data_IF_556210842191
#
_entry.id   IF_556210842191
#
_cell.length_a   1.000
_cell.length_b   1.000
_cell.length_c   1.000
_cell.angle_alpha   90.00
_cell.angle_beta   90.00
_cell.angle_gamma   90.00
#
_symmetry.space_group_name_H-M   'P 1'
#
loop_
_entity.id
_entity.type
_entity.pdbx_description
1 polymer ?
#
# COMPACT_ATOMS: atom_id res chain seq x y z
N UNK A 1 12.80 17.49 12.09
CA UNK A 1 11.65 17.86 12.87
C UNK A 1 10.61 16.47 12.78
N UNK A 2 10.88 15.54 13.81
CA UNK A 2 9.81 14.52 14.00
C UNK A 2 8.93 14.35 14.48
N UNK A 3 6.89 14.62 13.79
CA UNK A 3 6.06 15.32 14.50
C UNK A 3 5.69 14.80 15.43
N UNK A 4 6.31 15.00 16.53
CA UNK A 4 5.89 14.62 18.03
C UNK A 4 4.64 14.72 18.42
N UNK A 5 4.32 13.55 18.94
CA UNK A 5 2.86 13.29 19.32
C UNK A 5 1.61 12.81 17.99
N UNK A 6 2.61 13.02 16.67
CA UNK A 6 1.43 12.17 15.92
C UNK A 6 0.49 11.05 16.08
N UNK A 7 1.30 10.06 16.70
CA UNK A 7 0.36 9.08 17.20
C UNK A 7 -0.21 9.08 18.59
N UNK A 8 -0.56 10.37 19.04
CA UNK A 8 -1.01 10.05 20.81
C UNK A 8 -2.37 9.92 20.74
N UNK A 9 -3.09 9.97 19.74
CA UNK A 9 -4.68 9.67 19.32
C UNK A 9 -4.78 8.02 19.48
N UNK A 10 -3.79 7.51 18.98
CA UNK A 10 -3.58 5.98 18.88
C UNK A 10 -4.02 4.89 20.06
N UNK A 11 -2.80 6.02 20.67
CA UNK A 11 -2.85 5.01 22.12
C UNK A 11 -3.73 4.47 23.10
N UNK A 12 -4.99 4.77 22.88
CA UNK A 12 -6.19 4.66 23.54
C UNK A 12 -6.71 2.72 22.67
N UNK A 13 -6.12 2.59 22.29
CA UNK A 13 -6.20 1.68 21.16
C UNK A 13 -5.10 0.62 20.36
N UNK A 14 -4.06 1.28 20.17
CA UNK A 14 -2.61 0.57 19.55
C UNK A 14 -1.73 1.20 21.05
N UNK A 15 -0.97 0.62 21.54
CA UNK A 15 -0.09 0.21 22.90
C UNK A 15 1.16 1.30 21.96
N UNK A 16 2.10 1.71 22.76
CA UNK A 16 3.30 2.33 22.40
C UNK A 16 4.01 1.23 21.58
N UNK A 17 3.92 0.22 22.36
CA UNK A 17 4.04 -1.21 21.81
C UNK A 17 3.94 -1.54 20.48
N UNK A 18 2.95 -1.51 20.13
CA UNK A 18 2.05 -2.23 19.28
C UNK A 18 2.42 -0.76 17.75
N UNK A 19 2.37 0.39 18.21
CA UNK A 19 2.64 1.54 17.44
C UNK A 19 4.18 0.97 16.90
N UNK A 20 5.44 0.66 17.38
CA UNK A 20 6.92 0.54 17.28
C UNK A 20 6.52 -0.60 16.30
N UNK A 21 6.00 -1.84 16.73
CA UNK A 21 5.65 -2.68 15.90
C UNK A 21 4.91 -2.32 14.53
N UNK A 22 4.14 -1.18 14.46
CA UNK A 22 3.34 -0.91 13.27
C UNK A 22 4.75 -0.29 12.27
N UNK A 23 5.78 0.66 13.11
CA UNK A 23 6.83 1.50 12.43
C UNK A 23 7.96 0.70 12.31
N UNK A 24 8.28 -0.56 12.67
CA UNK A 24 9.06 -1.51 12.18
C UNK A 24 8.67 -2.58 10.53
N UNK A 25 6.95 -2.46 10.52
CA UNK A 25 6.45 -3.08 9.49
C UNK A 25 6.64 -3.01 8.01
N UNK A 26 6.84 -3.82 7.30
CA UNK A 26 6.48 -3.69 5.77
C UNK A 26 5.42 -4.21 5.11
N UNK A 27 4.51 -3.38 4.45
CA UNK A 27 3.45 -4.06 3.75
C UNK A 27 3.19 -4.16 2.52
N UNK A 28 2.84 -4.66 1.56
CA UNK A 28 2.94 -4.58 0.35
C UNK A 28 1.35 -4.60 0.01
N UNK A 29 0.78 -3.85 -1.18
CA UNK A 29 -0.34 -3.36 -1.76
C UNK A 29 -0.44 -3.57 -3.51
N UNK A 30 -1.10 -4.61 -3.27
CA UNK A 30 -0.65 -5.45 -4.64
C UNK A 30 -2.15 -4.50 -5.42
N UNK A 31 -2.56 -3.45 -6.37
CA UNK A 31 -3.42 -2.94 -6.75
C UNK A 31 -3.45 -1.99 -6.33
N UNK A 32 -3.85 -0.55 -6.51
CA UNK A 32 -3.76 0.54 -5.94
C UNK A 32 -5.11 1.67 -6.21
N UNK A 33 -5.92 0.57 -7.37
CA UNK A 33 -7.21 0.86 -7.71
C UNK A 33 -8.18 1.54 -5.95
N UNK A 34 -10.04 1.00 -6.60
CA UNK A 34 -10.62 1.57 -5.62
C UNK A 34 -10.39 1.20 -3.87
N UNK A 35 -9.97 0.39 -3.99
CA UNK A 35 -9.44 -0.59 -2.59
C UNK A 35 -8.51 -0.37 -2.30
N UNK A 36 -7.25 -0.83 -2.77
CA UNK A 36 -5.99 -0.69 -2.23
C UNK A 36 -4.99 0.87 -2.43
N UNK A 37 -5.76 2.23 -2.50
CA UNK A 37 -6.09 3.46 -2.66
C UNK A 37 -6.07 4.18 -0.71
N UNK A 38 -7.40 3.30 -0.75
CA UNK A 38 -7.72 3.44 0.88
C UNK A 38 -6.62 2.89 1.88
N UNK A 39 -6.47 1.35 1.55
CA UNK A 39 -5.69 1.15 2.06
C UNK A 39 -4.10 1.39 2.62
N UNK A 40 -3.81 2.04 1.33
CA UNK A 40 -2.42 2.52 1.45
C UNK A 40 -2.82 3.68 2.49
N UNK A 41 -3.55 4.66 2.43
CA UNK A 41 -4.05 6.05 2.86
C UNK A 41 -3.95 5.80 4.94
N UNK A 42 -4.65 4.30 5.10
CA UNK A 42 -4.78 4.37 6.39
C UNK A 42 -3.83 3.46 7.17
N UNK A 43 -2.68 2.90 6.22
CA UNK A 43 -1.77 2.22 6.56
C UNK A 43 -0.69 3.42 7.01
N UNK A 44 -0.56 4.33 5.96
CA UNK A 44 0.08 5.22 6.16
C UNK A 44 -0.06 6.63 7.38
N UNK A 45 -1.47 6.47 7.62
CA UNK A 45 -2.14 7.62 8.56
C UNK A 45 -1.66 6.63 10.18
N UNK A 46 -1.84 5.29 10.39
CA UNK A 46 -1.67 4.92 11.26
C UNK A 46 0.18 4.43 11.62
N UNK A 47 0.76 4.63 10.63
CA UNK A 47 2.22 4.97 10.90
C UNK A 47 2.88 3.36 10.66
N UNK A 48 2.34 2.76 9.95
CA UNK A 48 3.42 1.63 9.06
C UNK A 48 4.77 1.89 8.43
N UNK A 49 5.94 1.25 9.02
CA UNK A 49 7.31 1.56 8.71
C UNK A 49 7.25 2.04 7.31
N UNK A 50 7.16 0.97 6.42
CA UNK A 50 7.20 0.63 5.02
C UNK A 50 5.74 0.19 4.00
N UNK A 51 5.34 0.90 3.24
CA UNK A 51 4.51 0.11 1.81
C UNK A 51 5.09 0.15 0.75
N UNK A 52 4.81 -0.96 -0.09
CA UNK A 52 5.32 -1.00 -1.41
C UNK A 52 3.99 -1.16 -1.83
N UNK A 53 3.74 -0.58 -3.09
CA UNK A 53 2.53 -0.19 -3.84
C UNK A 53 3.08 -0.80 -5.20
N UNK A 54 2.20 -1.49 -6.15
CA UNK A 54 2.27 -2.58 -7.12
C UNK A 54 1.12 -1.77 -7.90
N UNK A 55 1.12 -1.33 -9.34
CA UNK A 55 -0.19 -0.88 -9.89
C UNK A 55 0.51 -0.61 -11.53
N UNK A 56 -0.36 -1.19 -12.37
CA UNK A 56 0.06 -1.28 -13.74
C UNK A 56 -0.23 0.09 -14.93
N UNK A 57 -1.26 0.42 -13.73
CA UNK A 57 -2.44 1.59 -14.02
C UNK A 57 -1.90 3.22 -14.08
N UNK A 58 -2.87 3.76 -14.76
CA UNK A 58 -2.72 5.47 -15.12
C UNK A 58 -4.29 5.56 -14.56
N UNK A 59 -4.65 6.86 -14.12
CA UNK A 59 -5.69 7.38 -13.80
C UNK A 59 -6.61 7.71 -14.57
N UNK A 60 -7.85 6.95 -14.92
CA UNK A 60 -8.78 7.91 -16.14
C UNK A 60 -9.41 8.68 -15.18
N UNK A 61 -10.44 9.27 -15.99
CA UNK A 61 -11.84 9.89 -15.44
C UNK A 61 -12.87 9.07 -15.20
N UNK A 62 -12.86 7.57 -15.23
CA UNK A 62 -13.98 6.81 -15.07
C UNK A 62 -13.45 6.67 -13.63
N UNK A 63 -12.32 6.73 -12.53
CA UNK A 63 -11.54 6.14 -11.43
C UNK A 63 -12.25 7.64 -10.63
N UNK A 64 -12.50 8.94 -10.91
CA UNK A 64 -13.09 9.73 -10.03
C UNK A 64 -13.81 9.70 -9.51
N UNK A 65 -14.79 8.53 -9.34
CA UNK A 65 -15.95 8.39 -9.05
C UNK A 65 -15.61 7.51 -7.28
N UNK A 66 -14.40 6.68 -7.17
CA UNK A 66 -14.30 5.67 -6.42
C UNK A 66 -12.98 5.11 -5.61
N UNK A 67 -12.01 6.05 -6.59
CA UNK A 67 -10.30 6.13 -6.21
C UNK A 67 -10.32 7.33 -5.42
N UNK A 68 -9.72 7.11 -4.11
CA UNK A 68 -9.29 8.28 -3.08
C UNK A 68 -8.38 8.85 -4.02
N UNK A 69 -7.01 8.64 -4.82
CA UNK A 69 -5.72 9.23 -5.39
C UNK A 69 -6.16 9.85 -6.40
N UNK A 70 -7.28 9.33 -7.35
CA UNK A 70 -8.03 10.47 -8.37
C UNK A 70 -8.24 11.31 -7.94
N UNK A 71 -7.70 12.73 -9.10
CA UNK A 71 -8.20 13.88 -9.21
C UNK A 71 -8.54 14.38 -10.49
N UNK A 72 -9.23 15.14 -10.89
CA UNK A 72 -9.00 15.57 -12.02
C UNK A 72 -7.22 16.59 -12.97
N UNK A 73 -6.72 16.51 -11.47
CA UNK A 73 -5.40 17.15 -12.21
C UNK A 73 -4.65 15.99 -12.00
N UNK A 74 -4.94 14.96 -11.69
CA UNK A 74 -3.97 13.60 -11.94
C UNK A 74 -4.61 12.43 -13.09
N UNK A 75 -5.63 12.91 -14.12
CA UNK A 75 -5.72 12.22 -14.80
C UNK A 75 -4.55 11.73 -16.10
N UNK A 76 -4.14 10.29 -16.54
CA UNK A 76 -2.88 9.77 -16.81
C UNK A 76 -1.61 9.94 -16.36
N UNK A 77 -1.86 10.12 -15.16
CA UNK A 77 -0.38 9.70 -14.12
C UNK A 77 -0.94 7.92 -13.44
N UNK A 78 0.44 7.92 -13.20
CA UNK A 78 0.64 6.63 -12.70
C UNK A 78 -0.31 6.61 -11.35
N UNK A 79 -0.85 5.34 -10.85
CA UNK A 79 -1.84 5.06 -9.89
C UNK A 79 -0.44 5.15 -8.61
N UNK A 80 0.61 4.01 -8.46
CA UNK A 80 1.69 4.33 -7.57
C UNK A 80 1.90 5.90 -7.45
N UNK A 81 2.25 6.30 -8.76
CA UNK A 81 3.21 7.40 -8.36
C UNK A 81 2.04 8.68 -7.48
N UNK A 82 0.81 8.86 -7.68
CA UNK A 82 0.30 9.78 -6.85
C UNK A 82 -0.15 9.11 -5.40
N UNK A 83 -0.14 7.67 -5.47
CA UNK A 83 -0.42 7.43 -4.20
C UNK A 83 0.95 7.88 -3.53
N UNK A 84 1.85 7.57 -3.50
CA UNK A 84 3.48 8.35 -3.31
C UNK A 84 3.39 9.62 -2.95
N UNK A 85 3.32 10.35 -4.06
CA UNK A 85 3.19 12.07 -3.57
C UNK A 85 2.10 12.48 -2.95
N UNK A 86 1.37 11.67 -2.89
CA UNK A 86 -0.13 11.34 -1.76
C UNK A 86 0.25 11.13 -0.17
N UNK A 87 0.81 9.95 -0.01
CA UNK A 87 1.31 9.14 0.95
C UNK A 87 2.39 10.18 1.71
N UNK A 88 3.04 10.28 0.98
CA UNK A 88 4.42 11.10 1.81
C UNK A 88 4.08 12.53 2.03
N UNK A 89 2.62 13.32 1.61
CA UNK A 89 2.07 14.42 2.43
C UNK A 89 1.24 14.18 3.64
N UNK A 90 1.08 12.88 3.40
CA UNK A 90 0.33 12.50 4.78
C UNK A 90 1.02 12.27 6.10
N UNK A 91 1.99 11.14 5.69
CA UNK A 91 3.13 10.80 6.76
C UNK A 91 4.66 10.76 6.02
N UNK A 92 5.40 11.69 5.92
CA UNK A 92 6.61 11.56 5.52
C UNK A 92 7.82 10.58 6.53
N UNK A 93 7.24 10.31 7.81
CA UNK A 93 8.06 9.18 8.28
C UNK A 93 7.70 7.76 8.01
N UNK A 94 6.52 7.36 7.02
CA UNK A 94 6.60 6.22 6.01
C UNK A 94 7.50 6.19 4.81
N UNK A 95 8.08 4.77 4.36
CA UNK A 95 8.84 4.88 3.38
C UNK A 95 7.95 4.22 2.22
N UNK A 96 7.63 5.03 1.23
CA UNK A 96 6.90 4.67 0.00
C UNK A 96 7.41 4.03 -1.16
N UNK A 97 7.52 2.87 -1.44
CA UNK A 97 8.64 2.40 -2.73
C UNK A 97 6.88 1.65 -3.81
N UNK A 98 7.92 2.09 -4.67
CA UNK A 98 6.62 2.39 -5.79
C UNK A 98 7.25 1.29 -6.61
N UNK A 99 6.19 0.40 -7.69
CA UNK A 99 7.07 -0.91 -8.80
C UNK A 99 5.83 -0.36 -9.49
N UNK A 100 6.06 0.39 -10.69
CA UNK A 100 5.15 0.97 -12.46
C UNK A 100 5.29 -0.47 -12.65
N UNK A 101 3.48 -1.48 -12.15
CA UNK A 101 3.49 -2.35 -13.35
C UNK A 101 2.82 -3.27 -11.95
N UNK A 102 2.74 -4.43 -12.83
CA UNK A 102 1.62 -5.43 -12.96
C UNK A 102 2.56 -6.46 -11.72
N UNK A 103 2.18 -6.91 -10.55
CA UNK A 103 2.39 -8.01 -9.87
C UNK A 103 2.99 -9.32 -10.15
N UNK A 104 4.26 -10.19 -10.62
CA UNK A 104 4.88 -10.99 -11.36
C UNK A 104 5.05 -12.67 -10.83
N UNK A 105 4.62 -13.60 -10.63
CA UNK A 105 4.30 -14.67 -10.21
C UNK A 105 6.16 -15.02 -9.88
N UNK A 106 6.86 -14.62 -11.05
CA UNK A 106 8.55 -15.07 -11.68
C UNK A 106 9.24 -14.29 -11.00
N UNK A 107 8.35 -12.90 -10.61
CA UNK A 107 9.43 -12.16 -9.46
C UNK A 107 9.09 -12.14 -8.32
N UNK A 108 8.44 -12.54 -7.61
CA UNK A 108 7.76 -12.58 -5.87
C UNK A 108 8.59 -12.63 -5.03
N UNK A 109 9.50 -13.60 -5.32
CA UNK A 109 10.49 -13.52 -4.37
C UNK A 109 11.81 -12.68 -3.89
N UNK A 110 11.79 -11.82 -4.70
CA UNK A 110 12.58 -10.15 -5.21
C UNK A 110 11.71 -9.61 -4.13
N UNK A 111 10.43 -9.10 -4.95
CA UNK A 111 9.14 -8.10 -4.65
C UNK A 111 8.89 -8.01 -3.60
N UNK A 112 8.21 -9.44 -2.92
CA UNK A 112 8.42 -9.99 -1.52
C UNK A 112 9.31 -10.18 -0.03
N UNK A 113 10.44 -9.78 -0.47
CA UNK A 113 11.64 -10.31 0.03
C UNK A 113 11.53 -9.99 1.85
N UNK A 114 11.10 -8.77 1.97
CA UNK A 114 11.31 -8.27 3.20
C UNK A 114 9.68 -7.30 3.36
N UNK A 115 8.66 -8.23 3.09
CA UNK A 115 7.57 -7.87 3.28
C UNK A 115 6.89 -8.70 4.55
N UNK A 116 5.79 -8.47 5.09
CA UNK A 116 5.81 -8.83 6.67
C UNK A 116 4.36 -9.47 6.18
N UNK A 117 3.59 -8.38 5.24
CA UNK A 117 1.95 -8.64 5.03
C UNK A 117 1.61 -8.23 3.54
N UNK A 118 0.49 -9.41 2.83
CA UNK A 118 0.21 -8.55 1.77
C UNK A 118 -0.87 -8.27 1.60
N UNK A 119 -1.51 -7.03 0.85
CA UNK A 119 -3.05 -7.09 1.33
C UNK A 119 -3.24 -7.32 -0.67
N UNK A 120 -3.89 -7.46 -1.10
CA UNK A 120 -4.83 -8.19 -2.12
C UNK A 120 -6.20 -7.03 -2.12
N UNK A 121 -5.92 -6.05 -3.06
CA UNK A 121 -6.84 -4.91 -3.86
C UNK A 121 -6.78 -4.98 -5.48
N UNK A 122 -6.73 -6.48 -5.70
CA UNK A 122 -6.72 -6.55 -7.40
C UNK A 122 -8.34 -7.11 -7.76
N UNK A 123 -8.69 -6.36 -8.93
CA UNK A 123 -10.02 -6.57 -9.96
C UNK A 123 -10.21 -8.14 -10.49
N UNK A 124 -9.25 -8.29 -10.88
CA UNK A 124 -9.31 -9.95 -11.31
C UNK A 124 -9.33 -11.27 -10.75
N UNK A 125 -10.36 -12.35 -10.75
CA UNK A 125 -9.74 -13.60 -10.17
C UNK A 125 -8.42 -14.30 -10.47
N UNK A 126 -8.25 -13.92 -11.68
CA UNK A 126 -6.74 -14.58 -12.29
C UNK A 126 -5.91 -14.40 -11.22
N UNK A 127 -5.77 -13.20 -11.48
CA UNK A 127 -4.44 -12.26 -10.52
C UNK A 127 -4.41 -12.48 -8.97
N UNK A 128 -5.99 -12.60 -8.30
CA UNK A 128 -6.29 -13.33 -6.94
C UNK A 128 -5.92 -14.11 -6.87
N UNK A 129 -5.97 -15.05 -7.26
CA UNK A 129 -5.74 -16.54 -7.15
C UNK A 129 -4.10 -16.82 -7.49
N UNK A 130 -3.49 -16.07 -8.13
CA UNK A 130 -2.23 -16.04 -8.39
C UNK A 130 -1.08 -15.56 -7.04
N UNK A 131 -1.67 -14.85 -6.20
CA UNK A 131 -0.97 -13.88 -5.43
C UNK A 131 -1.35 -14.76 -4.44
N UNK A 132 -2.40 -15.07 -3.88
CA UNK A 132 -3.16 -16.26 -3.65
C UNK A 132 -2.00 -17.69 -3.18
N UNK A 133 -1.67 -18.20 -4.42
CA UNK A 133 -0.59 -19.17 -4.55
C UNK A 133 0.59 -18.61 -4.24
N UNK A 134 1.02 -17.75 -4.68
CA UNK A 134 2.58 -17.24 -4.66
C UNK A 134 2.64 -16.72 -2.90
N UNK A 135 1.24 -15.94 -2.11
CA UNK A 135 1.75 -15.73 -0.88
C UNK A 135 1.92 -17.19 0.38
N UNK A 136 0.77 -17.75 -0.04
CA UNK A 136 0.72 -19.60 0.28
C UNK A 136 2.30 -20.45 0.29
N UNK A 137 2.89 -20.27 -0.77
CA UNK A 137 4.08 -20.77 -1.18
C UNK A 137 4.63 -20.02 0.00
N UNK A 138 4.75 -19.06 0.20
CA UNK A 138 6.07 -17.99 0.73
C UNK A 138 5.46 -17.99 2.23
N UNK A 139 5.10 -18.19 2.31
CA UNK A 139 4.77 -18.36 3.81
C UNK A 139 4.28 -17.33 4.54
N UNK A 140 4.02 -16.21 3.27
CA UNK A 140 3.16 -14.88 3.88
C UNK A 140 1.72 -14.66 4.62
N UNK A 141 1.67 -14.03 5.16
CA UNK A 141 0.06 -13.24 5.67
C UNK A 141 0.04 -12.96 4.03
N UNK A 142 -1.53 -13.09 4.04
CA UNK A 142 -1.91 -12.02 3.08
C UNK A 142 -3.79 -11.87 3.45
N UNK A 143 -4.39 -10.53 2.71
CA UNK A 143 -5.71 -10.28 3.67
C UNK A 143 -6.00 -9.64 2.10
#
# INVERSE_FOLDING_TARGET
>A
MKLEGRYDRNKKTLSDEDQLKLSNSCVAIVGCGGLGGYIAEQLARIGVGKLVLYDGDRFEVSNLNRQIMATELNIGQWKVEAAQERLRSVNSEVQVDVVRGWFEEKKAPEMLRDVDLVCDALDSRDSRVMLERVCHQMELPLV
#
